data_IF_313730746412
#
_entry.id   IF_313730746412
#
_cell.length_a   1.000
_cell.length_b   1.000
_cell.length_c   1.000
_cell.angle_alpha   90.00
_cell.angle_beta   90.00
_cell.angle_gamma   90.00
#
_symmetry.space_group_name_H-M   'P 1'
#
loop_
_entity.id
_entity.type
_entity.pdbx_description
1 polymer ?
#
# COMPACT_ATOMS: atom_id res chain seq x y z
N UNK A 1 16.47 10.22 -16.78
CA UNK A 1 15.44 9.27 -16.76
C UNK A 1 15.33 9.13 -15.23
N UNK A 2 14.15 9.83 -14.01
CA UNK A 2 14.76 9.30 -12.99
C UNK A 2 14.08 8.50 -12.96
N UNK A 3 14.60 7.19 -12.10
CA UNK A 3 14.66 5.54 -11.10
C UNK A 3 13.94 6.22 -10.09
N UNK A 4 12.49 6.08 -10.60
CA UNK A 4 11.64 6.04 -9.09
C UNK A 4 11.73 4.45 -9.03
N UNK A 5 12.04 4.86 -7.56
CA UNK A 5 11.77 3.63 -7.15
C UNK A 5 10.63 3.72 -5.97
N UNK A 6 10.01 1.69 -6.28
CA UNK A 6 8.87 1.87 -5.02
C UNK A 6 8.80 2.49 -4.04
N UNK A 7 7.95 3.58 -3.34
CA UNK A 7 8.02 3.95 -2.18
C UNK A 7 7.99 2.57 -0.98
N UNK A 8 7.63 1.33 -0.85
CA UNK A 8 8.07 0.77 0.07
C UNK A 8 9.10 0.11 0.12
N UNK A 9 9.59 0.59 1.24
CA UNK A 9 11.60 0.25 1.44
C UNK A 9 11.80 -0.75 1.33
N UNK A 10 12.96 -1.17 0.75
CA UNK A 10 13.77 -2.56 0.34
C UNK A 10 12.94 -2.95 -1.28
N UNK A 11 12.47 -2.81 -1.30
CA UNK A 11 11.67 -2.79 -2.95
C UNK A 11 12.52 -2.23 -3.66
N UNK A 12 12.73 -3.02 -5.04
CA UNK A 12 13.98 -2.98 -6.03
C UNK A 12 13.22 -2.90 -7.40
N UNK A 13 11.70 -3.35 -7.44
CA UNK A 13 10.99 -3.54 -8.37
C UNK A 13 10.61 -1.97 -9.02
N UNK A 14 10.64 -2.74 -10.69
CA UNK A 14 10.28 -0.74 -11.27
C UNK A 14 8.80 -0.50 -10.68
N UNK A 15 8.84 0.42 -10.90
CA UNK A 15 7.13 1.56 -10.69
C UNK A 15 6.39 1.39 -11.89
N UNK A 16 5.34 1.27 -11.26
CA UNK A 16 4.16 0.55 -11.90
C UNK A 16 3.36 2.09 -12.56
N UNK A 17 3.53 3.15 -11.57
CA UNK A 17 2.80 4.82 -10.95
C UNK A 17 1.68 4.67 -11.63
N UNK A 18 0.48 3.99 -10.81
CA UNK A 18 -0.77 4.47 -11.13
C UNK A 18 -1.12 5.59 -10.42
N UNK A 19 -1.90 5.99 -11.16
CA UNK A 19 -2.79 7.91 -10.30
C UNK A 19 -2.94 7.21 -9.08
N UNK A 20 -2.37 7.98 -7.90
CA UNK A 20 -3.28 8.15 -6.48
C UNK A 20 -2.82 6.97 -5.65
N UNK A 21 -1.72 6.57 -6.77
CA UNK A 21 -0.69 5.93 -5.35
C UNK A 21 0.71 6.02 -5.32
N UNK A 22 1.01 7.15 -5.58
CA UNK A 22 2.38 7.45 -5.56
C UNK A 22 3.22 6.67 -6.27
N UNK A 23 4.70 6.32 -6.16
CA UNK A 23 5.44 5.51 -6.76
C UNK A 23 5.44 3.93 -6.38
N UNK A 24 4.47 3.30 -6.73
CA UNK A 24 4.17 1.54 -6.27
C UNK A 24 4.68 0.59 -7.27
N UNK A 25 5.41 -0.54 -6.84
CA UNK A 25 4.97 -1.20 -8.42
C UNK A 25 4.12 -1.97 -8.62
N UNK A 26 3.96 -2.51 -9.41
CA UNK A 26 2.77 -3.88 -9.71
C UNK A 26 2.28 -4.82 -8.64
N UNK A 27 3.30 -5.50 -7.95
CA UNK A 27 2.89 -6.23 -6.90
C UNK A 27 2.63 -5.03 -5.52
N UNK A 28 3.33 -4.53 -4.97
CA UNK A 28 2.78 -3.07 -4.03
C UNK A 28 1.93 -2.63 -4.12
N UNK A 29 1.16 -2.49 -5.82
CA UNK A 29 0.12 -2.09 -5.72
C UNK A 29 -1.09 -2.62 -5.70
N UNK A 30 -1.31 -4.44 -6.09
CA UNK A 30 -2.35 -5.46 -6.12
C UNK A 30 -2.18 -5.63 -4.70
N UNK A 31 -1.57 -5.46 -4.10
CA UNK A 31 -1.43 -5.98 -2.34
C UNK A 31 -2.43 -4.44 -1.39
N UNK A 32 -1.77 -3.36 -2.31
CA UNK A 32 -2.12 -1.97 -1.71
C UNK A 32 -4.20 -2.66 -2.23
N UNK A 33 -4.72 -2.36 -3.53
CA UNK A 33 -5.84 -3.05 -4.00
C UNK A 33 -6.69 -4.22 -2.96
N UNK A 34 -5.90 -5.03 -2.48
CA UNK A 34 -6.22 -6.60 -1.45
C UNK A 34 -6.63 -5.36 -0.41
N UNK A 35 -6.16 -5.12 0.41
CA UNK A 35 -5.46 -4.13 1.82
C UNK A 35 -7.04 -3.33 1.74
N UNK A 36 -7.19 -2.48 0.85
CA UNK A 36 -8.32 -1.63 0.96
C UNK A 36 -9.62 -2.72 0.31
N UNK A 37 -9.69 -3.34 0.01
CA UNK A 37 -10.94 -4.40 -0.10
C UNK A 37 -11.26 -5.11 0.76
N UNK A 38 -10.66 -4.93 2.09
CA UNK A 38 -10.80 -5.62 3.24
C UNK A 38 -11.43 -4.63 4.37
N UNK A 39 -11.31 -3.61 3.76
CA UNK A 39 -11.76 -1.79 4.92
C UNK A 39 -13.37 -2.56 4.07
N UNK A 40 -14.15 -3.16 3.70
CA UNK A 40 -15.51 -2.95 2.88
C UNK A 40 -15.65 -2.24 1.59
N UNK A 41 -17.02 -2.79 1.12
CA UNK A 41 -17.49 -2.59 -0.11
C UNK A 41 -18.01 -1.00 0.04
N UNK A 42 -18.21 -0.01 0.84
CA UNK A 42 -18.12 0.95 0.85
C UNK A 42 -16.73 1.95 0.64
N UNK A 43 -15.43 1.67 0.75
CA UNK A 43 -14.35 1.73 0.46
C UNK A 43 -14.27 1.73 -1.07
N UNK A 44 -14.95 0.96 -1.65
CA UNK A 44 -14.83 1.32 -3.32
C UNK A 44 -15.46 2.29 -3.74
N UNK A 45 -16.54 2.93 -3.75
CA UNK A 45 -17.56 3.88 -3.99
C UNK A 45 -16.82 5.69 -3.32
N UNK A 46 -15.99 4.77 -2.36
CA UNK A 46 -15.42 6.34 -1.31
C UNK A 46 -14.47 6.56 -2.56
N UNK A 47 -13.27 5.47 -2.23
CA UNK A 47 -12.34 6.07 -3.24
C UNK A 47 -12.08 6.57 -4.57
N UNK A 48 -13.15 5.92 -5.10
CA UNK A 48 -13.61 6.67 -6.42
C UNK A 48 -13.70 8.21 -6.42
N UNK A 49 -14.62 8.47 -5.54
CA UNK A 49 -14.78 10.02 -5.10
C UNK A 49 -13.86 10.76 -3.99
N UNK A 50 -13.13 10.02 -3.97
CA UNK A 50 -11.94 10.93 -3.13
C UNK A 50 -10.76 11.76 -4.26
N UNK A 51 -10.26 12.57 -3.50
CA UNK A 51 -8.97 13.24 -4.17
C UNK A 51 -7.63 12.75 -4.47
N UNK A 52 -6.58 13.06 -5.16
CA UNK A 52 -5.68 12.21 -5.41
C UNK A 52 -4.99 12.55 -3.76
N UNK A 53 -4.78 13.90 -3.04
CA UNK A 53 -4.06 13.67 -1.30
C UNK A 53 -4.79 13.04 -0.54
N UNK A 54 -6.09 12.63 -0.57
CA UNK A 54 -6.47 11.22 0.11
C UNK A 54 -6.70 10.00 -0.31
N UNK A 55 -6.44 9.79 -1.46
CA UNK A 55 -5.61 8.03 -2.15
C UNK A 55 -4.78 8.25 -1.98
N UNK A 56 -3.60 9.17 -1.75
CA UNK A 56 -2.15 8.86 -1.33
C UNK A 56 -1.94 8.86 0.12
N UNK A 57 -2.64 9.82 1.05
CA UNK A 57 -3.36 9.14 2.60
C UNK A 57 -3.52 8.00 2.81
N UNK A 58 -4.19 7.41 1.68
CA UNK A 58 -4.45 6.21 2.37
C UNK A 58 -2.95 4.87 1.84
N UNK A 59 -2.66 5.84 0.63
CA UNK A 59 -1.48 4.76 0.09
C UNK A 59 -0.60 4.55 1.36
N UNK A 60 -0.11 5.79 1.96
CA UNK A 60 0.90 6.24 3.04
C UNK A 60 0.29 5.10 4.24
N UNK A 61 -1.08 5.60 4.57
CA UNK A 61 -1.56 4.34 6.56
C UNK A 61 -1.26 2.82 5.59
N UNK A 62 -0.84 2.31 4.48
CA UNK A 62 -1.06 0.87 3.86
C UNK A 62 0.33 0.73 4.15
N UNK A 63 1.15 2.18 3.73
CA UNK A 63 2.47 1.26 3.92
C UNK A 63 2.98 1.46 4.95
N UNK A 64 2.53 2.00 5.90
CA UNK A 64 2.70 1.59 7.33
C UNK A 64 2.65 0.18 8.19
N UNK A 65 1.43 -0.27 7.80
CA UNK A 65 0.84 -1.54 8.10
C UNK A 65 1.60 -2.25 7.18
N UNK A 66 2.24 -2.48 6.03
CA UNK A 66 3.08 -3.45 5.31
C UNK A 66 4.41 -3.21 6.44
N UNK A 67 5.06 -2.32 6.28
CA UNK A 67 6.32 -2.22 7.15
C UNK A 67 6.17 -3.35 8.98
N UNK A 68 5.41 -3.51 9.26
CA UNK A 68 4.68 -3.95 10.33
C UNK A 68 4.67 -5.38 10.54
N UNK A 69 3.96 -5.78 9.09
CA UNK A 69 3.88 -7.47 9.07
C UNK A 69 5.20 -7.90 8.85
N UNK A 70 6.26 -7.02 7.84
CA UNK A 70 7.58 -7.75 7.63
C UNK A 70 8.31 -7.76 9.01
N UNK A 71 7.52 -7.67 10.32
CA UNK A 71 8.30 -7.85 11.70
C UNK A 71 7.39 -9.25 11.92
N UNK A 72 8.08 -10.69 11.57
CA UNK A 72 7.03 -11.78 12.41
C UNK A 72 6.54 -11.35 13.64
N UNK A 73 5.17 -12.00 13.25
CA UNK A 73 4.46 -12.11 14.76
C UNK A 73 4.91 -12.71 15.81
N UNK A 74 6.21 -12.53 16.66
CA UNK A 74 6.25 -13.24 17.59
C UNK A 74 5.99 -13.83 18.10
N UNK A 75 6.06 -15.20 18.41
CA UNK A 75 5.58 -16.94 18.71
C UNK A 75 4.64 -16.57 19.92
N UNK A 76 3.32 -16.55 20.11
CA UNK A 76 3.03 -16.69 21.61
C UNK A 76 3.85 -17.49 22.84
N UNK A 77 3.58 -16.56 24.00
CA UNK A 77 4.26 -17.50 24.88
C UNK A 77 3.91 -18.97 24.89
N UNK A 78 4.79 -19.84 25.06
CA UNK A 78 4.35 -21.37 25.77
C UNK A 78 4.37 -20.98 26.89
N UNK A 79 2.88 -21.37 26.95
CA UNK A 79 2.46 -21.94 28.81
C UNK A 79 2.63 -22.80 29.20
#
# INVERSE_FOLDING_TARGET
>A
MSAQACSIHGCKARVYAPAGTGSLCKEHFLDFVKWRRRKGPGMFHKYGAMTMEERNALAAEWATTVRLEEMPPSPPPKR
#
